data_IF_726105626814
#
_entry.id   IF_726105626814
#
_cell.length_a   1.000
_cell.length_b   1.000
_cell.length_c   1.000
_cell.angle_alpha   90.00
_cell.angle_beta   90.00
_cell.angle_gamma   90.00
#
_symmetry.space_group_name_H-M   'P 1'
#
loop_
_entity.id
_entity.type
_entity.pdbx_description
1 polymer ?
#
# COMPACT_ATOMS: atom_id res chain seq x y z
N UNK A 1 -12.88 4.27 -6.51
CA UNK A 1 -11.98 3.55 -5.86
C UNK A 1 -11.01 5.00 -6.13
N UNK A 2 -10.64 4.63 -4.52
CA UNK A 2 -9.36 5.73 -4.74
C UNK A 2 -8.01 5.32 -4.98
N UNK A 3 -6.33 5.86 -5.17
CA UNK A 3 -5.21 5.57 -5.53
C UNK A 3 -4.57 6.31 -4.35
N UNK A 4 -3.23 5.61 -3.44
CA UNK A 4 -2.50 6.06 -3.33
C UNK A 4 -1.67 6.21 -3.87
N UNK A 5 -0.88 7.23 -3.95
CA UNK A 5 0.60 7.55 -5.02
C UNK A 5 1.37 7.70 -3.54
N UNK A 6 2.45 7.19 -3.16
CA UNK A 6 3.31 7.22 -2.23
C UNK A 6 4.17 8.47 -2.30
N UNK A 7 3.78 9.72 -2.90
CA UNK A 7 4.49 10.74 -2.29
C UNK A 7 5.60 11.14 -1.59
N UNK A 8 6.96 10.91 -1.30
CA UNK A 8 7.89 11.26 -0.64
C UNK A 8 7.44 12.73 -0.05
N UNK A 9 7.38 12.99 0.85
CA UNK A 9 8.17 14.22 1.69
C UNK A 9 9.03 14.87 1.64
N UNK A 10 9.41 15.67 0.74
CA UNK A 10 10.24 16.50 0.68
C UNK A 10 11.16 17.50 1.64
N UNK A 11 10.12 18.13 2.22
CA UNK A 11 9.91 18.52 3.90
C UNK A 11 10.17 18.43 5.33
N UNK A 12 10.66 16.67 4.88
CA UNK A 12 10.64 15.93 6.20
C UNK A 12 12.10 15.79 5.95
N UNK A 13 13.16 16.22 6.91
CA UNK A 13 14.42 15.37 7.19
C UNK A 13 14.06 14.37 8.13
N UNK A 14 13.22 13.32 7.99
CA UNK A 14 12.97 12.11 8.27
C UNK A 14 12.20 11.08 7.24
N UNK A 15 13.10 9.93 7.14
CA UNK A 15 12.10 8.97 6.12
C UNK A 15 12.10 7.97 7.21
N UNK A 16 10.74 7.34 7.03
CA UNK A 16 10.78 6.08 8.02
C UNK A 16 11.36 4.88 6.88
N UNK A 17 11.82 5.02 5.14
CA UNK A 17 12.17 4.09 4.70
C UNK A 17 13.61 3.84 4.96
N UNK A 18 14.35 4.93 5.86
CA UNK A 18 15.79 4.72 6.06
C UNK A 18 16.12 4.56 7.57
N UNK A 19 14.83 4.20 8.17
CA UNK A 19 15.07 3.06 9.45
C UNK A 19 14.78 1.60 9.41
N UNK A 20 13.95 1.30 9.07
CA UNK A 20 13.52 -0.50 8.62
C UNK A 20 15.05 -0.72 8.05
N UNK A 21 14.83 -1.93 8.19
CA UNK A 21 16.39 -2.68 8.32
C UNK A 21 16.47 -3.19 6.64
N UNK A 22 17.76 -3.32 5.98
CA UNK A 22 17.64 -3.57 4.36
C UNK A 22 17.49 -5.41 4.47
N UNK A 23 17.52 -5.88 5.85
CA UNK A 23 16.87 -7.32 5.93
C UNK A 23 15.72 -7.75 5.94
N UNK A 24 14.64 -6.34 6.41
CA UNK A 24 13.37 -6.64 6.87
C UNK A 24 12.48 -7.48 5.95
N UNK A 25 11.61 -8.37 6.62
CA UNK A 25 10.82 -9.23 5.91
C UNK A 25 10.05 -8.56 4.87
N UNK A 26 9.43 -7.34 5.18
CA UNK A 26 8.41 -6.85 4.40
C UNK A 26 8.87 -5.89 3.41
N UNK A 27 10.25 -5.78 3.36
CA UNK A 27 11.01 -5.33 2.05
C UNK A 27 10.69 -6.56 0.61
N UNK A 28 11.57 -7.53 1.09
CA UNK A 28 11.74 -8.81 0.21
C UNK A 28 10.41 -9.44 0.13
N UNK A 29 8.83 -9.06 0.94
CA UNK A 29 7.73 -9.08 0.64
C UNK A 29 7.17 -7.94 -0.39
N UNK A 30 7.77 -6.91 -0.13
CA UNK A 30 7.00 -5.62 -1.18
C UNK A 30 8.25 -5.30 -2.65
N UNK A 31 9.17 -6.24 -2.76
CA UNK A 31 10.30 -6.50 -3.73
C UNK A 31 9.51 -7.93 -4.66
N UNK A 32 9.19 -9.17 -3.76
CA UNK A 32 8.80 -10.10 -4.55
C UNK A 32 6.95 -9.83 -5.10
N UNK A 33 6.57 -9.18 -4.75
CA UNK A 33 4.65 -9.20 -4.66
C UNK A 33 4.47 -7.58 -5.06
N UNK A 34 3.80 -8.02 -6.36
CA UNK A 34 2.85 -6.87 -7.14
C UNK A 34 1.70 -6.56 -6.34
N UNK A 35 1.33 -5.99 -5.72
CA UNK A 35 -0.24 -6.09 -4.91
C UNK A 35 -1.55 -5.43 -6.20
N UNK A 36 -0.59 -4.92 -7.09
CA UNK A 36 -1.73 -4.42 -7.98
C UNK A 36 -3.18 -5.29 -8.22
N UNK A 37 -2.68 -6.43 -8.36
CA UNK A 37 -3.82 -7.56 -8.32
C UNK A 37 -5.10 -7.44 -7.55
N UNK A 38 -5.35 -6.64 -6.31
CA UNK A 38 -5.90 -6.58 -5.23
C UNK A 38 -7.02 -5.71 -5.87
N UNK A 39 -6.64 -4.36 -6.71
CA UNK A 39 -7.85 -3.79 -7.40
C UNK A 39 -8.45 -4.53 -8.21
N UNK A 40 -7.49 -5.25 -9.17
CA UNK A 40 -8.97 -6.09 -9.84
C UNK A 40 -9.66 -6.96 -9.57
N UNK A 41 -9.69 -7.83 -8.44
CA UNK A 41 -9.83 -8.38 -7.53
C UNK A 41 -11.01 -7.79 -6.98
N UNK A 42 -11.06 -6.50 -6.34
CA UNK A 42 -12.40 -5.84 -5.31
C UNK A 42 -13.13 -4.38 -6.45
N UNK A 43 -12.49 -5.06 -7.82
CA UNK A 43 -13.27 -3.99 -8.40
C UNK A 43 -14.73 -3.73 -9.03
N UNK A 44 -15.26 -4.76 -8.79
CA UNK A 44 -16.95 -5.03 -8.93
C UNK A 44 -17.57 -4.81 -8.07
N UNK A 45 -16.63 -4.53 -6.57
CA UNK A 45 -17.47 -3.88 -5.46
C UNK A 45 -17.33 -2.63 -5.10
N UNK A 46 -16.62 -1.93 -5.68
CA UNK A 46 -15.95 -0.84 -5.48
C UNK A 46 -16.87 0.22 -6.40
N UNK A 47 -17.49 1.03 -5.85
CA UNK A 47 -18.10 2.16 -7.01
C UNK A 47 -17.13 3.12 -7.90
N UNK A 48 -17.40 3.28 -8.63
CA UNK A 48 -16.73 4.38 -9.40
C UNK A 48 -17.49 5.61 -9.61
N UNK A 49 -18.43 5.78 -8.67
CA UNK A 49 -18.65 7.20 -8.52
C UNK A 49 -19.19 7.64 -7.48
N UNK A 50 -18.60 9.09 -7.43
CA UNK A 50 -18.54 9.86 -5.78
C UNK A 50 -17.30 10.15 -5.48
N UNK A 51 -17.12 10.06 -3.95
CA UNK A 51 -16.11 10.34 -3.44
C UNK A 51 -15.22 9.04 -3.21
N UNK A 52 -13.71 9.33 -3.73
CA UNK A 52 -12.85 8.34 -4.04
C UNK A 52 -12.23 7.20 -2.53
N UNK A 53 -12.86 6.19 -2.26
CA UNK A 53 -12.37 5.49 -1.11
C UNK A 53 -10.98 5.41 -1.35
N UNK A 54 -10.59 4.87 0.85
CA UNK A 54 -9.28 4.20 0.52
C UNK A 54 -8.85 3.37 -0.45
N UNK A 55 -7.57 3.73 -0.55
CA UNK A 55 -7.01 2.24 -1.45
C UNK A 55 -6.81 1.01 -1.53
N UNK A 56 -7.96 -0.35 -2.03
CA UNK A 56 -8.12 -1.70 -1.32
C UNK A 56 -6.26 -1.65 -1.25
N UNK A 57 -5.69 -1.54 -2.23
CA UNK A 57 -4.09 -2.32 -2.25
C UNK A 57 -3.59 -1.36 -0.20
N UNK A 58 -3.62 -0.58 0.12
CA UNK A 58 -3.63 -0.18 1.72
C UNK A 58 -4.18 -1.04 2.47
N UNK A 59 -5.75 -1.25 2.66
CA UNK A 59 -6.58 -1.96 3.12
C UNK A 59 -5.98 -3.29 3.23
N UNK A 60 -5.27 -4.04 2.14
CA UNK A 60 -5.01 -5.24 2.10
C UNK A 60 -3.76 -5.53 2.80
N UNK A 61 -2.50 -4.33 2.50
CA UNK A 61 -1.46 -4.49 3.07
C UNK A 61 -1.64 -4.53 4.50
N UNK A 62 -2.98 -3.33 5.87
CA UNK A 62 -2.48 -3.22 6.74
C UNK A 62 -3.36 -4.33 7.16
N UNK A 63 -3.99 -5.11 6.69
CA UNK A 63 -4.52 -6.89 7.16
C UNK A 63 -3.28 -7.55 7.15
N UNK A 64 -2.50 -7.92 5.53
CA UNK A 64 -1.15 -8.44 6.13
C UNK A 64 -0.29 -8.64 6.63
N UNK A 65 -0.20 -7.19 7.25
CA UNK A 65 0.50 -6.87 8.37
C UNK A 65 0.59 -7.49 9.86
N UNK A 66 -1.21 -7.36 10.19
CA UNK A 66 -2.13 -8.12 11.55
C UNK A 66 -1.99 -9.50 11.42
N UNK A 67 -1.45 -10.02 10.08
CA UNK A 67 -1.46 -11.19 9.90
C UNK A 67 0.03 -12.03 9.93
N UNK A 68 1.06 -10.82 9.74
CA UNK A 68 2.57 -11.67 9.86
C UNK A 68 3.04 -11.52 10.92
#
# INVERSE_FOLDING_TARGET
MGRKDSQAKWFYNFSLEDRVPQDHLLRSVAKAVDFSFVRDLVRRTYSHTGTPSVDPVVVFKMALLGYL
#
